data_IF_830522808476
#
_entry.id   IF_830522808476
#
_cell.length_a   1.000
_cell.length_b   1.000
_cell.length_c   1.000
_cell.angle_alpha   90.00
_cell.angle_beta   90.00
_cell.angle_gamma   90.00
#
_symmetry.space_group_name_H-M   'P 1'
#
loop_
_entity.id
_entity.type
_entity.pdbx_description
1 polymer ?
#
# COMPACT_ATOMS: atom_id res chain seq x y z
N UNK A 1 -13.00 23.37 -6.29
CA UNK A 1 -12.38 22.16 -6.87
C UNK A 1 -12.24 20.89 -5.65
N UNK A 2 -12.32 19.52 -6.25
CA UNK A 2 -12.57 18.68 -5.15
C UNK A 2 -11.27 17.88 -5.55
N UNK A 3 -10.27 17.44 -4.28
CA UNK A 3 -9.28 16.65 -4.88
C UNK A 3 -9.82 15.12 -3.74
N UNK A 4 -9.03 14.33 -4.05
CA UNK A 4 -8.97 12.97 -3.61
C UNK A 4 -7.38 13.35 -2.91
N UNK A 5 -7.46 13.74 -1.21
CA UNK A 5 -6.36 14.42 -0.65
C UNK A 5 -5.42 12.78 0.25
N UNK A 6 -6.25 11.61 0.48
CA UNK A 6 -5.41 10.55 0.65
C UNK A 6 -6.50 9.41 0.70
N UNK A 7 -5.77 8.28 0.42
CA UNK A 7 -6.02 7.30 0.67
C UNK A 7 -5.59 6.23 2.10
N UNK A 8 -6.40 5.62 3.04
CA UNK A 8 -6.15 5.55 3.77
C UNK A 8 -5.90 3.77 4.51
N UNK A 9 -5.30 3.18 4.92
CA UNK A 9 -5.65 1.85 5.04
C UNK A 9 -5.19 1.61 6.58
N UNK A 10 -6.01 0.77 7.42
CA UNK A 10 -5.50 0.31 8.98
C UNK A 10 -4.90 -0.92 9.11
N UNK A 11 -3.88 -0.51 10.20
CA UNK A 11 -2.33 -0.77 10.22
C UNK A 11 -2.75 -1.84 11.77
N UNK A 12 -2.57 -3.51 11.61
CA UNK A 12 -2.07 -3.58 13.29
C UNK A 12 -0.36 -3.30 13.40
N UNK A 13 0.13 -3.69 13.01
CA UNK A 13 1.36 -2.91 13.37
C UNK A 13 1.91 -1.80 12.23
N UNK A 14 1.25 -0.07 12.51
CA UNK A 14 1.51 0.65 12.05
C UNK A 14 2.98 1.33 11.38
N UNK A 15 4.20 1.18 12.77
CA UNK A 15 5.22 1.01 12.26
C UNK A 15 5.90 0.60 11.04
N UNK A 16 5.68 -1.20 11.14
CA UNK A 16 6.41 -2.38 10.36
C UNK A 16 5.25 -2.15 8.99
N UNK A 17 3.94 -1.89 8.77
CA UNK A 17 3.53 -1.79 7.42
C UNK A 17 3.74 -0.28 6.99
N UNK A 18 3.90 0.90 7.83
CA UNK A 18 3.95 2.09 6.74
C UNK A 18 5.96 2.06 6.32
N UNK A 19 7.00 1.36 7.23
CA UNK A 19 8.08 1.01 6.69
C UNK A 19 8.20 -0.24 5.71
N UNK A 20 7.27 -0.72 5.34
CA UNK A 20 7.05 -1.61 4.36
C UNK A 20 6.97 -1.10 3.08
N UNK A 21 6.31 0.12 2.84
CA UNK A 21 6.19 0.57 1.69
C UNK A 21 6.84 1.89 1.26
N UNK A 22 7.22 2.31 2.13
CA UNK A 22 8.29 3.48 2.54
C UNK A 22 9.69 3.20 1.47
N UNK A 23 10.18 1.60 2.43
CA UNK A 23 10.99 1.10 1.88
C UNK A 23 11.24 0.31 0.71
N UNK A 24 9.74 0.15 0.44
CA UNK A 24 9.79 -0.80 -0.86
C UNK A 24 9.65 -0.04 -2.11
N UNK A 25 9.16 1.58 -2.16
CA UNK A 25 8.82 1.94 -3.05
C UNK A 25 9.51 3.85 -3.11
N UNK A 26 10.94 3.87 -2.41
CA UNK A 26 11.20 4.77 -1.41
C UNK A 26 10.75 6.11 -1.68
N UNK A 27 9.48 5.78 -0.68
CA UNK A 27 8.33 7.00 -0.40
C UNK A 27 8.26 7.70 0.84
N UNK A 28 8.56 9.13 1.05
CA UNK A 28 8.91 10.10 1.63
C UNK A 28 7.95 9.96 3.02
N UNK A 29 8.06 10.06 4.44
CA UNK A 29 7.20 10.45 5.71
C UNK A 29 6.63 11.82 5.45
N UNK A 30 5.15 12.51 5.00
CA UNK A 30 4.90 13.42 6.13
C UNK A 30 5.27 13.18 7.45
N UNK A 31 6.30 13.56 8.14
CA UNK A 31 6.09 13.09 9.33
C UNK A 31 5.30 14.65 10.48
N UNK A 32 5.33 15.97 9.74
CA UNK A 32 4.45 17.05 10.61
C UNK A 32 3.14 16.18 10.47
N UNK A 33 2.73 14.83 10.06
CA UNK A 33 1.33 14.48 10.12
C UNK A 33 0.78 13.15 11.21
N UNK A 34 2.20 12.97 11.74
CA UNK A 34 2.75 11.43 12.52
C UNK A 34 2.02 12.02 13.69
N UNK A 35 1.22 10.89 14.28
CA UNK A 35 0.58 10.60 15.33
C UNK A 35 0.97 9.67 15.88
N UNK A 36 0.75 9.15 17.29
CA UNK A 36 0.84 7.56 18.09
C UNK A 36 0.23 6.65 17.10
N UNK A 37 -0.94 7.17 16.69
CA UNK A 37 -2.01 6.44 15.86
C UNK A 37 -2.42 6.34 13.98
N UNK A 38 -1.22 7.30 13.65
CA UNK A 38 -1.57 8.04 11.82
C UNK A 38 -0.18 7.81 11.79
N UNK A 39 0.06 7.66 10.48
CA UNK A 39 1.68 7.71 9.70
C UNK A 39 1.01 8.28 8.00
N UNK A 40 1.34 8.91 7.46
CA UNK A 40 1.18 9.13 6.09
C UNK A 40 2.81 8.82 5.24
N UNK A 41 2.46 8.84 3.93
CA UNK A 41 3.51 8.82 2.78
C UNK A 41 2.71 9.51 1.76
N UNK A 42 3.93 10.52 1.16
CA UNK A 42 3.67 11.01 -0.33
C UNK A 42 3.93 9.87 -1.15
N UNK A 43 3.19 10.37 -2.10
CA UNK A 43 3.25 9.51 -3.39
C UNK A 43 2.73 9.93 -4.60
N UNK A 44 3.45 11.29 -4.42
CA UNK A 44 3.61 12.66 -5.81
C UNK A 44 1.80 12.71 -5.99
N UNK A 45 1.34 13.90 -4.91
CA UNK A 45 0.24 14.89 -5.35
C UNK A 45 -0.97 13.69 -4.89
N UNK A 46 -1.03 12.87 -3.94
CA UNK A 46 -2.02 11.85 -2.62
C UNK A 46 -0.98 11.71 -1.85
N UNK A 47 -1.46 11.33 -0.79
CA UNK A 47 -0.70 9.98 0.00
C UNK A 47 -1.53 9.13 0.03
N UNK A 48 -1.28 7.94 0.87
CA UNK A 48 -1.52 6.41 1.69
C UNK A 48 -1.02 7.00 2.96
N UNK A 49 -2.53 7.25 3.82
CA UNK A 49 -2.27 7.37 5.23
C UNK A 49 -2.57 5.97 5.75
N UNK A 50 -2.00 5.69 7.04
CA UNK A 50 -2.18 4.49 7.38
C UNK A 50 -2.41 4.89 8.61
N UNK A 51 -3.28 4.49 9.32
CA UNK A 51 -4.12 3.99 10.95
C UNK A 51 -4.35 3.40 11.72
N UNK A 52 -3.27 3.17 12.71
CA UNK A 52 -3.21 2.00 13.58
C UNK A 52 -5.04 1.41 13.92
N UNK A 53 -5.23 0.48 14.72
CA UNK A 53 -6.61 0.04 14.89
C UNK A 53 -7.37 1.12 15.58
N UNK A 54 -6.81 1.35 16.80
CA UNK A 54 -7.22 2.60 17.35
C UNK A 54 -8.42 3.56 16.61
N UNK A 55 -7.70 3.93 15.45
CA UNK A 55 -9.15 4.85 14.73
C UNK A 55 -10.17 4.13 14.22
N UNK A 56 -10.18 3.02 14.76
CA UNK A 56 -12.02 2.41 14.03
C UNK A 56 -12.73 3.07 15.35
N UNK A 57 -12.27 2.93 16.15
CA UNK A 57 -13.08 3.55 17.62
C UNK A 57 -13.58 4.95 17.24
N UNK A 58 -12.18 5.63 17.08
CA UNK A 58 -12.51 7.07 17.18
C UNK A 58 -13.16 7.47 15.94
N UNK A 59 -13.24 6.73 14.65
CA UNK A 59 -14.33 7.13 13.76
C UNK A 59 -15.67 6.54 13.64
N UNK A 60 -16.11 6.09 14.47
CA UNK A 60 -16.99 4.77 14.97
C UNK A 60 -17.69 3.76 14.01
N UNK A 61 -15.93 2.74 14.02
CA UNK A 61 -16.44 1.20 12.58
C UNK A 61 -15.54 0.67 13.08
N UNK A 62 -15.64 0.58 14.41
CA UNK A 62 -15.11 -0.82 15.45
C UNK A 62 -15.93 -1.74 15.27
N UNK A 63 -17.51 -1.33 14.64
CA UNK A 63 -18.30 -3.11 14.48
C UNK A 63 -18.01 -3.41 12.87
N UNK A 64 -16.89 -3.16 12.25
CA UNK A 64 -16.73 -2.89 10.64
C UNK A 64 -15.31 -3.11 10.55
N UNK A 65 -14.38 -3.73 11.64
CA UNK A 65 -13.37 -3.74 11.72
C UNK A 65 -12.70 -5.07 11.08
N UNK A 66 -13.83 -6.01 11.56
CA UNK A 66 -13.57 -7.45 10.64
C UNK A 66 -14.16 -7.40 9.46
N UNK A 67 -13.30 -7.27 8.65
CA UNK A 67 -13.97 -7.58 6.72
C UNK A 67 -12.94 -8.38 6.40
N UNK A 68 -13.80 -9.27 5.80
CA UNK A 68 -12.69 -10.44 5.07
C UNK A 68 -12.83 -9.99 3.61
N UNK A 69 -11.98 -10.40 2.77
CA UNK A 69 -11.88 -10.68 1.17
C UNK A 69 -11.55 -8.55 0.76
N UNK A 70 -10.91 -9.05 -0.36
CA UNK A 70 -10.01 -7.49 -1.09
C UNK A 70 -11.64 -6.67 -1.50
N UNK A 71 -11.18 -5.30 -0.81
CA UNK A 71 -11.97 -4.36 -1.31
C UNK A 71 -11.96 -2.65 -1.56
N UNK A 72 -10.18 -2.80 -1.69
CA UNK A 72 -9.27 -1.81 -2.34
C UNK A 72 -8.19 -2.53 -3.32
N UNK A 73 -7.89 -1.88 -3.77
CA UNK A 73 -5.94 -2.15 -4.70
C UNK A 73 -5.81 -1.25 -4.92
N UNK A 74 -4.17 -1.06 -4.65
CA UNK A 74 -3.22 0.14 -4.56
C UNK A 74 -2.56 -0.24 -5.72
N UNK A 75 -2.48 0.66 -6.70
CA UNK A 75 -1.29 0.31 -7.81
C UNK A 75 -0.24 1.03 -7.70
N UNK A 76 0.98 0.89 -7.98
CA UNK A 76 2.09 1.50 -8.28
C UNK A 76 2.81 1.67 -9.02
N UNK A 77 3.05 2.61 -9.85
CA UNK A 77 3.48 2.65 -11.27
C UNK A 77 5.00 2.45 -11.20
N UNK A 78 6.00 1.76 -11.64
CA UNK A 78 7.45 1.89 -11.70
C UNK A 78 7.79 2.24 -12.87
N UNK A 79 8.92 2.38 -13.09
CA UNK A 79 9.87 2.67 -14.35
C UNK A 79 10.22 1.72 -15.55
N UNK A 80 9.67 0.81 -15.29
CA UNK A 80 9.81 -0.50 -16.53
C UNK A 80 9.64 -1.87 -16.15
N UNK A 81 9.34 -2.83 -17.45
CA UNK A 81 9.22 -3.95 -17.12
C UNK A 81 10.49 -4.76 -15.89
N UNK A 82 11.44 -4.25 -16.02
CA UNK A 82 12.57 -4.86 -15.24
C UNK A 82 12.28 -4.77 -13.76
N UNK A 83 11.37 -3.71 -13.47
CA UNK A 83 11.43 -3.19 -12.46
C UNK A 83 10.48 -3.49 -11.99
N UNK A 84 9.26 -4.30 -12.18
CA UNK A 84 8.24 -5.19 -11.64
C UNK A 84 8.66 -6.20 -11.52
N UNK A 85 9.67 -7.21 -12.03
CA UNK A 85 10.37 -8.34 -11.49
C UNK A 85 10.82 -8.12 -10.03
N UNK A 86 12.02 -6.88 -10.47
CA UNK A 86 13.05 -6.56 -9.05
C UNK A 86 12.08 -5.74 -7.60
N UNK A 87 11.40 -5.25 -7.99
CA UNK A 87 10.52 -4.86 -6.80
C UNK A 87 9.61 -6.11 -6.29
N UNK A 88 8.77 -6.78 -7.23
CA UNK A 88 8.15 -7.97 -6.81
C UNK A 88 9.01 -8.78 -5.97
N UNK A 89 10.21 -8.89 -5.86
CA UNK A 89 11.15 -9.86 -5.45
C UNK A 89 11.25 -9.43 -4.17
N UNK A 90 11.99 -8.35 -4.23
CA UNK A 90 12.31 -7.48 -3.01
C UNK A 90 11.12 -6.87 -2.33
N UNK A 91 9.55 -6.94 -2.01
CA UNK A 91 8.01 -7.54 -1.62
C UNK A 91 7.84 -8.52 -0.72
N UNK A 92 8.90 -9.69 -1.52
CA UNK A 92 8.59 -11.00 -0.73
C UNK A 92 9.53 -11.38 0.25
N UNK A 93 10.76 -10.74 0.49
CA UNK A 93 11.66 -10.51 1.14
C UNK A 93 11.56 -9.79 2.22
N UNK A 94 10.43 -8.53 2.20
CA UNK A 94 10.02 -7.40 3.13
C UNK A 94 8.70 -8.25 3.49
N UNK A 95 8.57 -9.34 3.11
CA UNK A 95 7.22 -10.39 4.04
C UNK A 95 6.07 -10.26 3.32
N UNK A 96 6.03 -9.91 1.64
CA UNK A 96 5.17 -9.34 1.28
C UNK A 96 4.59 -11.29 0.51
N UNK A 97 3.34 -11.61 -0.29
CA UNK A 97 3.19 -12.62 -0.78
C UNK A 97 2.87 -12.64 -2.25
N UNK A 98 3.22 -13.26 -2.81
CA UNK A 98 3.01 -12.96 -4.34
C UNK A 98 1.93 -14.11 -4.89
N UNK A 99 0.85 -13.07 -5.17
CA UNK A 99 -0.90 -13.84 -5.59
C UNK A 99 -1.04 -14.10 -7.49
N UNK A 100 -0.12 -13.24 -7.84
CA UNK A 100 0.08 -13.19 -9.64
C UNK A 100 1.22 -12.84 -9.50
N UNK A 101 2.32 -13.45 -10.30
CA UNK A 101 3.72 -13.25 -10.55
C UNK A 101 3.55 -12.39 -11.76
N UNK A 102 4.95 -11.62 -12.56
CA UNK A 102 4.77 -10.82 -13.19
C UNK A 102 4.16 -11.12 -14.42
N UNK A 103 2.94 -10.54 -15.23
CA UNK A 103 2.65 -10.67 -16.68
C UNK A 103 2.16 -9.77 -17.17
N UNK A 104 2.28 -10.19 -18.60
CA UNK A 104 1.71 -8.75 -19.33
C UNK A 104 0.22 -8.91 -19.45
N UNK A 105 -0.26 -7.42 -18.94
CA UNK A 105 -1.57 -7.40 -19.49
C UNK A 105 -2.23 -7.19 -20.67
N UNK A 106 -3.58 -7.57 -21.09
CA UNK A 106 -3.99 -7.21 -22.18
C UNK A 106 -4.21 -6.00 -22.73
N UNK A 107 -3.33 -4.95 -21.98
CA UNK A 107 -3.65 -3.30 -22.36
C UNK A 107 -1.84 -2.71 -22.29
N UNK A 108 -1.19 -3.94 -22.32
CA UNK A 108 -0.03 -3.46 -22.92
C UNK A 108 0.84 -2.99 -21.17
N UNK A 109 0.37 -3.81 -20.53
CA UNK A 109 1.62 -3.12 -19.22
C UNK A 109 1.80 -4.48 -18.94
N UNK A 110 3.05 -4.77 -17.99
CA UNK A 110 3.86 -5.51 -17.17
C UNK A 110 3.34 -5.14 -15.75
N UNK A 111 3.08 -6.45 -15.20
CA UNK A 111 1.99 -6.14 -13.53
C UNK A 111 2.24 -7.45 -12.73
N UNK A 112 2.20 -6.85 -11.58
CA UNK A 112 2.39 -8.49 -10.76
C UNK A 112 1.12 -7.67 -9.27
N UNK A 113 0.99 -9.00 -8.70
CA UNK A 113 -0.13 -8.57 -7.98
C UNK A 113 0.13 -9.69 -6.56
N UNK A 114 0.33 -8.94 -5.01
CA UNK A 114 0.69 -9.38 -4.78
C UNK A 114 0.03 -8.77 -3.07
N UNK A 115 0.00 -9.77 -1.81
CA UNK A 115 -0.05 -9.38 -0.63
C UNK A 115 0.80 -8.80 0.12
N UNK A 116 0.33 -7.34 1.21
CA UNK A 116 1.48 -6.48 1.87
C UNK A 116 1.47 -7.95 3.37
N UNK A 117 2.35 -7.40 4.02
CA UNK A 117 2.38 -8.08 5.36
C UNK A 117 1.11 -8.31 6.41
N UNK A 118 0.31 -7.60 6.05
CA UNK A 118 -0.68 -7.18 6.84
C UNK A 118 -2.33 -7.71 5.74
N UNK A 119 -1.83 -8.47 4.60
CA UNK A 119 -2.90 -9.07 3.56
C UNK A 119 -3.77 -8.34 2.96
N UNK A 120 -3.19 -7.01 2.43
CA UNK A 120 -3.72 -5.63 1.48
C UNK A 120 -2.97 -6.18 0.43
N UNK A 121 -3.96 -6.20 -0.42
CA UNK A 121 -2.93 -5.97 -2.15
C UNK A 121 -2.87 -4.89 -2.24
N UNK A 122 -1.83 -5.30 -3.34
CA UNK A 122 -1.16 -3.95 -3.92
C UNK A 122 -1.06 -4.82 -5.50
N UNK A 123 -0.58 -4.01 -6.19
CA UNK A 123 0.03 -4.24 -7.72
C UNK A 123 1.62 -3.38 -7.86
N UNK A 124 2.17 -3.62 -8.72
CA UNK A 124 3.16 -3.05 -9.02
C UNK A 124 3.00 -3.27 -10.94
N UNK A 125 2.68 -1.91 -11.31
CA UNK A 125 2.66 -1.85 -12.63
C UNK A 125 3.74 -1.05 -13.68
N UNK A 126 4.11 -1.67 -14.96
CA UNK A 126 4.87 -0.62 -15.62
C UNK A 126 4.17 -0.63 -17.03
N UNK A 127 3.89 0.15 -18.02
CA UNK A 127 4.23 0.48 -19.24
C UNK A 127 4.84 0.37 -19.81
#
# INVERSE_FOLDING_TARGET
MTVLSSVNIFAQNLDALVAFYADLFDLAEKTELRSPIYRALDVGGTMIGFNGFEAYKLLKLEDFSETSGVKSLLTFEVAGAGEVARISQESMKRGAKMIKEPYDTAYGSRQSVLFDPEGNVFRINAF
#
